data_IF_677168391260
#
_entry.id   IF_677168391260
#
_cell.length_a   1.000
_cell.length_b   1.000
_cell.length_c   1.000
_cell.angle_alpha   90.00
_cell.angle_beta   90.00
_cell.angle_gamma   90.00
#
_symmetry.space_group_name_H-M   'P 1'
#
loop_
_entity.id
_entity.type
_entity.pdbx_description
1 polymer ?
#
# COMPACT_ATOMS: atom_id res chain seq x y z
N UNK A 1 -19.11 -29.69 11.94
CA UNK A 1 -19.73 -29.60 10.59
C UNK A 1 -20.19 -28.16 10.63
N UNK A 2 -19.70 -26.95 10.09
CA UNK A 2 -20.25 -25.76 9.84
C UNK A 2 -21.18 -25.96 8.93
N UNK A 3 -22.37 -25.69 9.02
CA UNK A 3 -23.82 -25.21 8.72
C UNK A 3 -23.23 -24.56 7.16
N UNK A 4 -23.58 -25.52 5.94
CA UNK A 4 -22.71 -24.29 4.65
C UNK A 4 -23.87 -23.59 4.02
N UNK A 5 -25.23 -23.45 5.37
CA UNK A 5 -25.84 -22.45 4.83
C UNK A 5 -25.78 -21.18 5.68
N UNK A 6 -24.51 -21.13 6.58
CA UNK A 6 -24.43 -19.27 6.96
C UNK A 6 -23.82 -18.95 6.06
N UNK A 7 -22.91 -19.39 5.04
CA UNK A 7 -21.83 -18.82 4.15
C UNK A 7 -23.00 -18.02 3.14
N UNK A 8 -24.09 -18.36 2.81
CA UNK A 8 -24.54 -17.76 1.57
C UNK A 8 -25.17 -16.41 1.72
N UNK A 9 -25.31 -16.20 2.72
CA UNK A 9 -25.45 -14.34 3.51
C UNK A 9 -24.50 -13.58 3.90
N UNK A 10 -23.78 -13.75 3.45
CA UNK A 10 -22.36 -13.06 3.42
C UNK A 10 -22.08 -11.92 2.57
N UNK A 11 -21.95 -10.32 2.77
CA UNK A 11 -21.81 -9.46 1.96
C UNK A 11 -20.49 -10.22 0.80
N UNK A 12 -20.63 -9.62 -0.26
CA UNK A 12 -19.70 -9.58 -1.54
C UNK A 12 -18.64 -8.74 -0.89
N UNK A 13 -16.94 -9.48 -1.30
CA UNK A 13 -16.25 -8.81 -1.18
C UNK A 13 -15.61 -7.81 -1.87
N UNK A 14 -15.26 -6.85 -1.34
CA UNK A 14 -15.31 -5.36 -2.14
C UNK A 14 -13.66 -5.39 -2.42
N UNK A 15 -12.57 -6.02 -1.71
CA UNK A 15 -11.10 -5.90 -2.02
C UNK A 15 -10.42 -7.40 -1.40
N UNK A 16 -9.83 -7.34 -2.18
CA UNK A 16 -8.81 -8.46 -1.72
C UNK A 16 -7.21 -7.89 -1.91
N UNK A 17 -6.73 -8.05 -0.53
CA UNK A 17 -5.06 -7.44 -0.62
C UNK A 17 -4.50 -9.01 -0.28
N UNK A 18 -3.68 -9.23 -1.48
CA UNK A 18 -3.05 -10.82 -0.96
C UNK A 18 -1.29 -10.51 -1.84
N UNK A 19 -0.82 -10.98 -0.15
CA UNK A 19 0.68 -10.30 -0.12
C UNK A 19 1.23 -11.69 -1.35
N UNK A 20 1.64 -11.77 -2.05
CA UNK A 20 2.04 -12.93 -3.26
C UNK A 20 3.75 -12.74 -2.90
N UNK A 21 4.24 -12.52 -2.10
CA UNK A 21 5.55 -12.80 -1.83
C UNK A 21 6.11 -12.19 -0.17
N UNK A 22 6.89 -12.85 0.41
CA UNK A 22 7.16 -12.48 1.41
C UNK A 22 8.93 -11.52 1.45
N UNK A 23 8.85 -12.20 0.11
CA UNK A 23 10.96 -10.89 -0.53
C UNK A 23 10.28 -9.43 -0.51
N UNK A 24 11.28 -8.57 0.42
CA UNK A 24 11.36 -7.26 -0.23
C UNK A 24 13.35 -7.16 0.08
N UNK A 25 13.10 -5.87 -0.70
CA UNK A 25 14.07 -5.35 -0.99
C UNK A 25 14.45 -4.17 0.22
N UNK A 26 13.57 -3.63 1.42
CA UNK A 26 13.64 -2.99 2.13
C UNK A 26 13.76 -3.62 3.52
N UNK A 27 14.35 -2.61 4.36
CA UNK A 27 14.15 -3.15 5.47
C UNK A 27 13.31 -2.46 6.81
N UNK A 28 11.97 -1.95 6.13
CA UNK A 28 10.98 -1.00 7.13
C UNK A 28 11.11 -1.32 8.16
N UNK A 29 11.14 -0.36 9.36
CA UNK A 29 11.41 -0.71 10.88
C UNK A 29 9.60 -0.87 11.19
N UNK A 30 8.74 -0.35 10.90
CA UNK A 30 7.17 -1.06 10.77
C UNK A 30 6.70 -1.94 10.02
N UNK A 31 7.58 -2.86 9.26
CA UNK A 31 7.00 -3.80 8.73
C UNK A 31 6.44 -5.00 9.37
N UNK A 32 4.82 -4.79 8.71
CA UNK A 32 3.83 -5.81 9.63
C UNK A 32 4.00 -6.97 9.29
N UNK A 33 4.38 -7.54 8.06
CA UNK A 33 4.62 -8.95 7.27
C UNK A 33 5.98 -9.72 7.63
N UNK A 34 7.02 -8.40 8.31
CA UNK A 34 8.70 -8.72 9.10
C UNK A 34 9.01 -9.00 7.55
N UNK A 35 9.07 -8.63 6.14
CA UNK A 35 9.47 -9.26 4.96
C UNK A 35 10.93 -9.16 5.07
N UNK A 36 11.79 -9.87 4.55
CA UNK A 36 13.21 -9.89 4.34
C UNK A 36 13.54 -10.20 2.91
N UNK A 37 14.75 -10.68 2.56
CA UNK A 37 15.31 -10.86 1.25
C UNK A 37 14.91 -11.69 0.87
N UNK A 38 14.83 -12.87 1.13
CA UNK A 38 14.41 -14.02 0.51
C UNK A 38 12.80 -14.30 0.83
N UNK A 39 12.00 -14.96 -0.22
CA UNK A 39 10.59 -15.70 -0.08
C UNK A 39 10.61 -16.98 1.71
N UNK A 40 9.18 -16.42 1.45
CA UNK A 40 8.44 -17.77 2.32
C UNK A 40 8.79 -18.84 1.93
N UNK A 41 9.26 -19.67 2.21
CA UNK A 41 8.87 -21.21 1.78
C UNK A 41 7.93 -21.59 1.42
N UNK A 42 6.57 -21.60 1.99
CA UNK A 42 5.48 -21.61 1.81
C UNK A 42 4.51 -20.93 0.60
N UNK A 43 5.45 -20.13 0.11
CA UNK A 43 4.94 -19.38 -1.17
C UNK A 43 3.79 -20.06 -1.91
N UNK A 44 3.11 -19.88 -2.38
CA UNK A 44 2.09 -20.27 -3.67
C UNK A 44 2.79 -20.48 -4.97
N UNK A 45 2.83 -21.40 -5.39
CA UNK A 45 3.77 -21.58 -6.68
C UNK A 45 2.79 -20.78 -8.12
N UNK A 46 3.21 -20.88 -9.04
CA UNK A 46 2.35 -19.78 -10.31
C UNK A 46 0.65 -20.81 -10.47
N UNK A 47 1.30 -22.15 -10.49
CA UNK A 47 -0.45 -22.69 -10.37
C UNK A 47 -1.13 -22.53 -10.17
N UNK A 48 -0.84 -22.62 -8.25
CA UNK A 48 -1.38 -22.91 -6.68
C UNK A 48 -2.11 -21.50 -7.00
N UNK A 49 -1.00 -20.50 -7.59
CA UNK A 49 -1.88 -18.68 -7.80
C UNK A 49 -2.36 -18.49 -8.74
N UNK A 50 -2.85 -19.58 -9.39
CA UNK A 50 -3.77 -18.96 -10.76
C UNK A 50 -4.98 -19.81 -10.17
N UNK A 51 -4.94 -21.28 -9.67
CA UNK A 51 -6.26 -21.86 -8.87
C UNK A 51 -6.75 -21.04 -7.59
N UNK A 52 -5.69 -20.19 -6.99
CA UNK A 52 -6.68 -19.06 -5.73
C UNK A 52 -6.90 -17.78 -6.80
N UNK A 53 -7.05 -17.65 -7.98
CA UNK A 53 -7.23 -16.30 -8.57
C UNK A 53 -8.50 -17.29 -9.17
N UNK A 54 -8.87 -18.16 -10.02
CA UNK A 54 -10.29 -18.52 -9.92
C UNK A 54 -11.13 -18.45 -9.16
N UNK A 55 -10.57 -18.73 -7.88
CA UNK A 55 -11.93 -18.49 -6.60
C UNK A 55 -12.68 -16.86 -6.75
N UNK A 56 -11.67 -16.22 -6.65
CA UNK A 56 -11.98 -14.55 -6.45
C UNK A 56 -13.15 -14.07 -6.98
N UNK A 57 -13.62 -14.06 -8.86
CA UNK A 57 -15.03 -13.84 -8.52
C UNK A 57 -16.06 -14.64 -8.20
N UNK A 58 -15.66 -15.81 -7.60
CA UNK A 58 -17.02 -16.16 -7.00
C UNK A 58 -17.23 -15.61 -5.55
N UNK A 59 -16.36 -14.61 -5.15
CA UNK A 59 -16.64 -13.67 -3.81
C UNK A 59 -17.28 -12.33 -4.21
N UNK A 60 -17.56 -12.11 -5.30
CA UNK A 60 -18.36 -11.17 -5.63
C UNK A 60 -17.14 -10.20 -7.23
N UNK A 61 -17.39 -8.92 -6.98
CA UNK A 61 -16.65 -8.42 -7.81
C UNK A 61 -15.52 -7.18 -7.06
N UNK A 62 -14.45 -7.97 -6.62
CA UNK A 62 -13.36 -7.51 -5.86
C UNK A 62 -12.35 -7.10 -6.90
N UNK A 63 -11.46 -5.79 -6.27
CA UNK A 63 -10.38 -5.11 -6.21
C UNK A 63 -9.25 -5.88 -5.92
N UNK A 64 -8.49 -6.48 -6.58
CA UNK A 64 -7.14 -7.38 -5.84
C UNK A 64 -6.08 -6.27 -6.31
N UNK A 65 -5.40 -6.13 -4.97
CA UNK A 65 -4.18 -5.60 -4.42
C UNK A 65 -2.94 -6.70 -4.23
N UNK A 66 -2.56 -6.78 -5.51
CA UNK A 66 -1.00 -7.21 -5.28
C UNK A 66 -0.34 -6.31 -4.72
N UNK A 67 0.51 -7.31 -3.47
CA UNK A 67 0.99 -6.55 -2.33
C UNK A 67 2.19 -7.93 -1.64
N UNK A 68 2.34 -7.64 -0.77
CA UNK A 68 2.82 -8.37 -0.27
C UNK A 68 4.44 -8.13 0.65
N UNK A 69 5.77 -8.42 0.66
CA UNK A 69 6.55 -8.06 0.75
C UNK A 69 6.95 -6.63 -0.10
N UNK A 70 7.76 -6.97 -1.20
CA UNK A 70 7.61 -6.01 -2.69
C UNK A 70 7.20 -7.21 -3.29
N UNK A 71 5.79 -6.52 -4.28
CA UNK A 71 5.65 -7.41 -4.91
C UNK A 71 6.52 -7.43 -6.32
N UNK A 72 7.34 -6.65 -6.89
CA UNK A 72 7.96 -6.79 -7.67
C UNK A 72 9.42 -7.84 -7.65
N UNK A 73 9.63 -8.15 -6.76
CA UNK A 73 10.41 -9.45 -6.50
C UNK A 73 10.31 -10.51 -6.69
N UNK A 74 8.42 -10.96 -6.96
CA UNK A 74 8.40 -12.28 -7.41
C UNK A 74 7.70 -12.40 -8.83
N UNK A 75 8.74 -13.60 -9.31
CA UNK A 75 9.28 -13.49 -10.84
C UNK A 75 7.81 -13.30 -11.67
N UNK A 76 6.95 -13.99 -11.13
CA UNK A 76 5.65 -14.16 -12.20
C UNK A 76 4.56 -13.20 -11.85
N UNK A 77 4.96 -12.31 -11.18
CA UNK A 77 4.28 -11.15 -10.47
C UNK A 77 3.14 -10.59 -11.92
N UNK A 78 3.86 -10.06 -12.87
CA UNK A 78 3.15 -10.31 -14.23
C UNK A 78 2.00 -10.42 -15.02
N UNK A 79 2.74 -12.46 -15.06
CA UNK A 79 1.68 -13.12 -15.42
C UNK A 79 0.54 -13.41 -14.37
N UNK A 80 0.67 -13.39 -13.89
CA UNK A 80 -0.16 -13.58 -12.08
C UNK A 80 -1.63 -12.45 -12.37
N UNK A 81 -0.92 -10.76 -12.45
CA UNK A 81 -1.77 -9.73 -12.80
C UNK A 81 -2.33 -9.89 -14.06
N UNK A 82 -1.79 -9.93 -15.10
CA UNK A 82 -2.65 -10.64 -16.37
C UNK A 82 -3.59 -11.93 -16.17
N UNK A 83 -3.26 -13.00 -15.75
CA UNK A 83 -4.50 -13.95 -15.40
C UNK A 83 -5.56 -13.52 -14.32
N UNK A 84 -5.62 -12.73 -13.60
CA UNK A 84 -6.56 -12.15 -13.25
C UNK A 84 -7.47 -11.13 -13.50
N UNK A 85 -6.63 -10.51 -14.70
CA UNK A 85 -7.39 -9.42 -15.53
C UNK A 85 -8.37 -10.52 -16.30
N UNK A 86 -7.61 -11.20 -17.02
CA UNK A 86 -8.19 -11.96 -17.71
C UNK A 86 -9.44 -12.78 -17.14
N UNK A 87 -9.63 -12.67 -15.69
CA UNK A 87 -11.10 -13.64 -15.20
C UNK A 87 -11.97 -12.17 -15.33
N UNK A 88 -11.23 -10.99 -15.25
CA UNK A 88 -12.57 -9.12 -15.12
C UNK A 88 -12.24 -9.00 -13.72
N UNK A 89 -10.88 -9.23 -13.34
CA UNK A 89 -11.06 -8.87 -11.92
C UNK A 89 -10.03 -7.31 -11.92
N UNK A 90 -10.53 -6.53 -11.20
CA UNK A 90 -9.81 -4.90 -11.23
C UNK A 90 -8.15 -5.16 -10.44
N UNK A 91 -6.78 -5.23 -10.82
CA UNK A 91 -6.09 -5.06 -10.62
C UNK A 91 -5.23 -3.99 -10.01
N UNK A 92 -4.53 -3.46 -8.75
CA UNK A 92 -4.05 -2.62 -8.41
C UNK A 92 -2.79 -3.43 -8.14
N UNK A 93 -1.38 -2.59 -7.75
CA UNK A 93 -0.09 -3.16 -7.04
C UNK A 93 0.29 -1.61 -5.80
N UNK A 94 0.34 -2.87 -4.97
CA UNK A 94 1.31 -1.88 -3.47
C UNK A 94 2.63 -1.86 -3.50
N UNK A 95 3.42 -1.88 -4.73
CA UNK A 95 4.63 -1.99 -4.66
C UNK A 95 5.44 -0.57 -3.67
N UNK A 96 6.70 -1.05 -3.28
CA UNK A 96 7.49 0.09 -2.11
C UNK A 96 7.88 0.98 -3.36
N UNK A 97 7.90 1.18 -4.71
CA UNK A 97 8.20 2.10 -5.33
C UNK A 97 9.71 1.94 -6.31
N UNK A 98 10.77 1.44 -5.01
CA UNK A 98 11.55 1.80 -5.44
C UNK A 98 12.98 0.93 -6.57
N UNK A 99 11.94 -0.46 -7.19
CA UNK A 99 11.91 -1.36 -8.38
C UNK A 99 11.22 -0.98 -9.52
N UNK A 100 10.60 0.42 -9.69
CA UNK A 100 9.85 0.31 -10.56
C UNK A 100 10.70 1.37 -11.14
N UNK A 101 11.03 0.56 -12.41
CA UNK A 101 11.77 1.22 -13.74
C UNK A 101 11.13 1.14 -15.28
N UNK A 102 11.72 1.51 -15.98
CA UNK A 102 10.84 1.88 -17.49
C UNK A 102 9.92 0.74 -17.84
N UNK A 103 11.07 -0.53 -17.69
CA UNK A 103 10.42 -1.85 -18.21
C UNK A 103 9.08 -2.34 -17.63
N UNK A 104 9.38 -2.05 -16.07
CA UNK A 104 8.41 -2.67 -15.17
C UNK A 104 6.90 -1.77 -15.14
N UNK A 105 6.98 -0.24 -14.91
CA UNK A 105 6.44 0.45 -15.59
C UNK A 105 5.32 -0.07 -16.61
N UNK A 106 6.24 -0.18 -17.57
CA UNK A 106 5.42 -0.85 -19.02
C UNK A 106 5.05 -1.54 -18.96
N UNK A 107 5.26 -2.81 -18.22
CA UNK A 107 4.74 -4.31 -17.98
C UNK A 107 3.21 -3.55 -17.20
N UNK A 108 3.33 -3.25 -16.34
CA UNK A 108 2.29 -3.03 -15.27
C UNK A 108 1.60 -2.12 -16.16
N UNK A 109 1.08 -1.91 -16.99
CA UNK A 109 0.13 -0.89 -17.80
C UNK A 109 0.03 -1.88 -18.86
N UNK A 110 0.56 -2.65 -19.73
CA UNK A 110 0.55 -3.71 -20.15
C UNK A 110 -0.69 -4.91 -19.97
N UNK A 111 -0.45 -5.44 -18.51
CA UNK A 111 -0.72 -6.28 -17.70
C UNK A 111 -2.23 -5.41 -17.36
N UNK A 112 -2.46 -3.90 -17.23
CA UNK A 112 -4.07 -3.78 -17.04
C UNK A 112 -3.83 -3.38 -15.32
N UNK A 113 -2.82 -3.45 -14.88
CA UNK A 113 -2.57 -2.57 -13.53
C UNK A 113 -2.93 -1.13 -13.64
N UNK A 114 -4.12 -0.71 -13.15
CA UNK A 114 -5.04 0.76 -13.05
C UNK A 114 -4.36 1.57 -12.34
N UNK A 115 -4.19 1.33 -11.23
CA UNK A 115 -3.05 2.24 -9.62
C UNK A 115 -2.34 1.45 -9.02
N UNK A 116 -0.96 2.20 -8.46
CA UNK A 116 0.22 1.99 -7.69
C UNK A 116 0.25 2.29 -6.26
N UNK A 117 -0.01 1.85 -4.88
CA UNK A 117 0.01 2.54 -3.96
C UNK A 117 1.41 2.78 -3.26
N UNK A 118 2.43 3.85 -3.35
CA UNK A 118 3.72 4.22 -3.33
C UNK A 118 3.85 4.77 -2.07
N UNK A 119 4.39 3.87 -1.10
CA UNK A 119 4.95 4.35 0.70
C UNK A 119 5.87 5.52 0.46
N UNK A 120 5.39 6.60 0.80
CA UNK A 120 6.31 7.72 1.55
C UNK A 120 6.02 8.26 3.05
N UNK A 121 6.81 8.03 3.94
CA UNK A 121 6.49 8.39 5.05
C UNK A 121 7.28 9.44 5.73
N UNK A 122 8.51 10.05 4.63
CA UNK A 122 8.78 11.01 4.80
C UNK A 122 8.92 12.49 3.89
N UNK A 123 9.01 13.52 3.84
CA UNK A 123 9.16 14.44 3.02
C UNK A 123 10.82 14.70 2.55
N UNK A 124 11.42 14.21 3.19
CA UNK A 124 12.64 14.24 2.40
C UNK A 124 13.56 12.62 2.52
N UNK A 125 14.60 12.20 1.44
CA UNK A 125 15.46 11.31 1.76
C UNK A 125 15.74 10.74 3.22
N UNK A 126 16.46 11.81 3.98
CA UNK A 126 17.02 11.06 5.14
C UNK A 126 15.98 10.90 6.84
N UNK A 127 14.97 11.19 6.34
CA UNK A 127 13.42 11.03 7.00
C UNK A 127 13.27 9.14 6.69
N UNK A 128 12.72 9.25 5.21
CA UNK A 128 12.10 7.84 4.84
C UNK A 128 13.39 7.04 4.89
N UNK A 129 14.69 7.20 4.28
CA UNK A 129 15.43 6.07 4.18
C UNK A 129 15.70 5.29 5.64
N UNK A 130 15.88 6.44 6.97
CA UNK A 130 15.98 6.07 8.49
C UNK A 130 14.53 5.16 8.62
N UNK A 131 13.06 5.21 8.28
CA UNK A 131 12.03 4.03 8.91
C UNK A 131 11.97 3.71 7.47
N UNK A 132 12.21 3.40 6.19
CA UNK A 132 12.63 2.29 5.59
C UNK A 132 13.83 1.31 5.30
N UNK A 133 15.32 1.87 6.10
CA UNK A 133 15.89 1.12 6.58
C UNK A 133 16.73 0.69 5.67
N UNK A 134 16.99 1.46 4.24
CA UNK A 134 17.82 1.59 3.25
C UNK A 134 17.99 2.81 2.86
N UNK A 135 19.16 3.76 2.68
CA UNK A 135 19.55 4.63 2.09
C UNK A 135 19.28 4.56 0.38
N UNK A 136 18.73 6.10 0.30
CA UNK A 136 18.34 5.85 -1.21
C UNK A 136 16.78 5.63 -1.46
N UNK A 137 15.87 4.54 -0.73
CA UNK A 137 14.86 4.45 -0.91
C UNK A 137 13.84 5.60 -1.22
N UNK A 138 13.77 6.48 -0.93
CA UNK A 138 13.70 8.08 -0.88
C UNK A 138 13.60 8.16 -2.87
N UNK A 139 14.49 8.62 -2.86
CA UNK A 139 15.34 8.89 -4.62
C UNK A 139 14.42 7.60 -5.25
N UNK A 140 15.13 6.60 -5.42
CA UNK A 140 14.42 5.18 -5.80
C UNK A 140 13.14 5.45 -6.14
N UNK A 141 11.79 5.89 -5.38
CA UNK A 141 10.73 5.72 -5.08
C UNK A 141 10.09 6.92 -5.69
N UNK A 142 10.50 7.86 -5.76
CA UNK A 142 10.62 9.16 -6.41
C UNK A 142 10.94 8.66 -8.11
N UNK A 143 11.96 8.29 -8.41
CA UNK A 143 12.00 8.06 -9.93
C UNK A 143 11.27 7.09 -10.55
N UNK A 144 10.76 5.79 -9.39
CA UNK A 144 9.51 5.17 -9.96
C UNK A 144 8.07 5.42 -9.97
N UNK A 145 7.89 6.82 -9.33
CA UNK A 145 6.71 7.67 -9.68
C UNK A 145 6.52 8.29 -10.82
N UNK A 146 7.62 8.66 -11.49
CA UNK A 146 7.98 9.45 -12.84
C UNK A 146 8.02 8.82 -13.77
N UNK A 147 8.28 6.62 -13.64
CA UNK A 147 7.85 5.86 -14.37
C UNK A 147 6.55 5.27 -14.67
N UNK A 148 5.70 5.49 -13.58
CA UNK A 148 4.34 5.52 -13.81
C UNK A 148 3.73 6.55 -14.43
N UNK A 149 3.94 7.52 -14.35
CA UNK A 149 3.44 9.11 -14.70
C UNK A 149 4.01 8.64 -16.51
N UNK A 150 5.31 8.39 -16.53
CA UNK A 150 5.32 8.14 -18.37
C UNK A 150 4.41 7.20 -19.11
N UNK A 151 3.79 6.66 -18.24
CA UNK A 151 2.61 5.12 -18.86
C UNK A 151 1.38 5.37 -18.18
N UNK A 152 1.23 6.74 -17.92
CA UNK A 152 -0.30 7.01 -17.49
C UNK A 152 -1.00 6.10 -16.63
N UNK A 153 0.15 5.53 -15.62
CA UNK A 153 -0.73 4.81 -14.19
C UNK A 153 -0.98 5.46 -13.11
N UNK A 154 -1.93 5.90 -12.81
CA UNK A 154 -2.35 6.52 -11.73
C UNK A 154 -1.52 6.05 -10.19
N UNK A 155 -1.10 7.08 -9.13
CA UNK A 155 -1.07 6.29 -7.99
C UNK A 155 -1.38 6.74 -6.72
N UNK A 156 -1.59 6.60 -5.54
CA UNK A 156 -1.90 7.26 -4.19
C UNK A 156 -0.32 6.99 -3.60
N UNK A 157 -0.46 7.75 -2.43
CA UNK A 157 0.35 7.82 -1.29
C UNK A 157 0.31 7.19 -0.33
N UNK A 158 0.63 5.74 0.23
CA UNK A 158 0.93 5.64 1.49
C UNK A 158 1.97 6.06 2.72
N UNK A 159 1.40 6.67 4.00
CA UNK A 159 1.88 7.19 4.81
C UNK A 159 1.84 6.22 6.23
N UNK A 160 2.89 5.84 7.22
CA UNK A 160 2.16 5.69 8.06
C UNK A 160 2.94 6.60 9.46
N UNK A 161 2.07 7.28 10.11
CA UNK A 161 2.20 8.29 11.13
C UNK A 161 2.50 7.77 12.20
N UNK A 162 4.10 8.27 12.28
CA UNK A 162 4.68 8.33 13.53
C UNK A 162 4.80 9.01 14.54
N UNK A 163 5.44 9.28 15.20
CA UNK A 163 6.12 10.54 16.37
C UNK A 163 7.16 11.38 15.68
N UNK A 164 8.12 10.44 14.79
CA UNK A 164 8.89 11.13 14.10
C UNK A 164 8.75 11.98 13.10
N UNK A 165 7.98 11.00 12.11
CA UNK A 165 7.62 12.13 11.00
C UNK A 165 6.29 13.26 11.20
N UNK A 166 5.41 13.08 12.20
CA UNK A 166 4.39 13.95 13.23
C UNK A 166 5.02 15.70 12.57
N UNK A 167 5.61 16.15 13.22
CA UNK A 167 6.15 17.43 12.23
C UNK A 167 6.31 17.58 10.97
N UNK A 168 6.75 16.83 10.41
CA UNK A 168 6.61 16.80 9.20
C UNK A 168 5.38 16.51 8.39
N UNK A 169 4.24 16.12 8.48
CA UNK A 169 3.11 15.08 8.32
C UNK A 169 2.40 16.60 7.21
N UNK A 170 2.33 17.78 7.32
CA UNK A 170 1.60 18.19 6.92
C UNK A 170 3.08 18.43 5.40
N UNK A 171 4.55 18.54 5.38
CA UNK A 171 5.58 18.31 3.96
C UNK A 171 4.71 16.90 3.48
N UNK A 172 4.53 16.21 3.53
CA UNK A 172 4.31 14.96 3.17
C UNK A 172 3.24 15.42 2.07
N UNK A 173 1.96 16.02 2.98
CA UNK A 173 1.23 15.76 2.01
C UNK A 173 1.16 16.52 0.79
N UNK A 174 1.99 17.94 1.36
CA UNK A 174 2.12 18.53 0.10
C UNK A 174 2.75 18.12 -1.22
N UNK A 175 4.47 17.48 -0.58
CA UNK A 175 4.61 16.47 -1.60
C UNK A 175 3.52 15.50 -2.38
N UNK A 176 3.09 14.72 -1.67
CA UNK A 176 2.42 13.54 -2.41
C UNK A 176 1.36 14.90 -3.80
N UNK A 177 0.88 16.03 -3.31
CA UNK A 177 0.40 17.24 -4.09
C UNK A 177 0.94 17.22 -5.53
N UNK A 178 2.34 17.80 -5.43
CA UNK A 178 3.25 17.78 -6.33
C UNK A 178 3.40 17.12 -6.86
N UNK A 179 3.94 16.29 -6.18
CA UNK A 179 3.94 14.96 -7.49
C UNK A 179 2.78 14.36 -8.20
N UNK A 180 1.78 15.18 -8.20
CA UNK A 180 0.45 14.49 -8.79
C UNK A 180 -0.44 13.30 -8.46
N UNK A 181 -0.38 12.55 -7.01
CA UNK A 181 -0.97 11.77 -6.48
C UNK A 181 -2.44 11.78 -6.51
N UNK A 182 -3.26 10.52 -6.68
CA UNK A 182 -4.78 10.93 -7.07
C UNK A 182 -5.18 10.49 -5.61
N UNK A 183 -4.52 10.05 -4.51
CA UNK A 183 -4.84 9.64 -3.09
C UNK A 183 -4.10 9.76 -2.33
N UNK A 184 -4.11 10.11 -1.25
CA UNK A 184 -2.90 10.16 0.03
C UNK A 184 -3.93 9.34 1.19
N UNK A 185 -3.16 8.16 1.25
CA UNK A 185 -3.66 7.16 2.41
C UNK A 185 -2.95 6.99 3.87
N UNK A 186 -3.25 7.69 4.99
CA UNK A 186 -2.23 7.74 6.58
C UNK A 186 -2.73 6.49 6.54
N UNK A 187 -1.98 5.96 7.63
CA UNK A 187 -1.89 4.18 8.60
C UNK A 187 -1.42 5.07 9.57
N UNK A 188 -2.01 4.79 10.91
CA UNK A 188 -1.63 4.84 12.00
C UNK A 188 -1.09 4.32 12.70
N UNK A 189 0.26 3.99 13.10
CA UNK A 189 1.23 3.32 13.51
C UNK A 189 0.34 2.23 14.49
N UNK A 190 0.63 0.46 13.78
CA UNK A 190 -0.08 -0.62 14.84
C UNK A 190 1.46 -1.05 15.07
N UNK A 191 1.60 -1.31 16.74
CA UNK A 191 3.06 -2.02 16.93
C UNK A 191 2.92 -3.78 15.98
N UNK A 192 3.09 -4.57 15.33
CA UNK A 192 2.95 -5.59 14.48
C UNK A 192 4.01 -6.10 13.94
N UNK A 193 4.51 -7.25 13.97
CA UNK A 193 5.52 -7.73 13.04
C UNK A 193 7.06 -7.11 13.92
N UNK A 194 7.86 -6.09 12.31
CA UNK A 194 9.04 -5.64 13.40
C UNK A 194 8.57 -4.35 13.73
N UNK A 195 7.26 -3.78 13.58
CA UNK A 195 6.62 -2.73 14.14
C UNK A 195 6.62 -2.76 15.79
N UNK A 196 6.11 -4.13 16.48
CA UNK A 196 6.36 -4.20 17.77
C UNK A 196 7.40 -3.45 18.66
N UNK A 197 8.73 -3.45 18.12
CA UNK A 197 9.40 -2.14 18.71
C UNK A 197 9.18 -0.85 18.69
N UNK A 198 7.96 -0.48 17.80
CA UNK A 198 8.22 1.07 17.35
C UNK A 198 6.76 1.52 18.65
N UNK A 199 6.63 0.49 19.62
CA UNK A 199 5.72 1.15 20.69
C UNK A 199 5.86 2.49 21.22
N UNK A 200 6.83 2.85 21.40
CA UNK A 200 7.15 4.09 21.80
C UNK A 200 7.54 5.44 20.85
N UNK A 201 7.07 5.38 19.54
CA UNK A 201 6.43 5.45 18.01
C UNK A 201 5.08 5.86 18.33
N UNK A 202 4.24 5.25 18.75
CA UNK A 202 2.57 5.56 18.75
C UNK A 202 2.77 6.63 19.15
N UNK A 203 1.74 7.88 18.51
CA UNK A 203 1.42 9.30 18.87
C UNK A 203 0.63 9.05 19.94
N UNK A 204 0.68 10.36 20.67
CA UNK A 204 -0.19 10.30 21.69
C UNK A 204 -1.79 10.71 21.59
N UNK A 205 -2.41 10.10 22.52
CA UNK A 205 -4.39 10.56 22.05
C UNK A 205 -4.57 12.23 21.93
N UNK A 206 -3.45 12.69 22.13
CA UNK A 206 -4.26 14.66 21.70
C UNK A 206 -3.28 14.79 20.31
N UNK A 207 -2.11 14.06 19.94
CA UNK A 207 -1.36 14.27 18.75
C UNK A 207 -2.17 13.67 17.80
N UNK A 208 -2.93 12.19 18.54
CA UNK A 208 -3.83 11.47 17.31
C UNK A 208 -4.81 12.53 16.79
N UNK A 209 -5.80 13.06 17.70
CA UNK A 209 -6.93 13.77 17.33
C UNK A 209 -6.26 15.22 16.35
N UNK A 210 -5.19 15.57 16.73
CA UNK A 210 -4.49 16.62 15.82
C UNK A 210 -4.17 16.02 14.12
N UNK A 211 -3.92 15.12 14.41
CA UNK A 211 -3.41 14.50 12.83
C UNK A 211 -4.45 14.24 12.52
N UNK A 212 -5.47 14.08 12.72
CA UNK A 212 -6.83 13.76 12.26
C UNK A 212 -7.69 14.95 11.75
N UNK A 213 -7.45 16.05 12.63
CA UNK A 213 -8.32 17.34 12.44
C UNK A 213 -7.60 17.68 11.12
N UNK A 214 -6.12 17.93 11.32
CA UNK A 214 -5.03 18.13 9.84
C UNK A 214 -5.40 17.54 8.78
N UNK A 215 -5.62 16.27 8.75
CA UNK A 215 -6.06 15.20 7.30
C UNK A 215 -7.35 16.03 7.25
N UNK A 216 -8.42 15.88 8.42
CA UNK A 216 -10.08 16.83 7.56
C UNK A 216 -9.62 17.96 7.02
N UNK A 217 -8.81 18.55 7.33
CA UNK A 217 -8.65 20.14 6.72
C UNK A 217 -7.91 19.86 5.21
N UNK A 218 -6.94 19.54 5.08
CA UNK A 218 -6.22 18.62 3.71
C UNK A 218 -7.51 18.27 2.71
N UNK A 219 -8.15 17.81 3.32
CA UNK A 219 -9.88 17.18 2.18
C UNK A 219 -10.29 18.79 1.88
N UNK A 220 -10.24 20.05 2.42
CA UNK A 220 -10.93 20.95 2.09
C UNK A 220 -10.59 21.36 1.07
N UNK A 221 -9.00 21.28 0.49
CA UNK A 221 -7.86 22.16 0.33
C UNK A 221 -7.65 21.75 -1.23
N UNK A 222 -7.58 19.93 -1.19
CA UNK A 222 -7.43 18.99 -2.86
C UNK A 222 -8.12 18.43 -3.10
N UNK A 223 -7.80 17.92 -4.30
CA UNK A 223 -8.81 16.99 -5.28
C UNK A 223 -8.18 15.32 -4.57
N UNK A 224 -7.36 15.25 -4.00
CA UNK A 224 -7.07 14.05 -3.39
C UNK A 224 -7.85 13.44 -2.96
N UNK A 225 -8.00 11.94 -2.94
CA UNK A 225 -8.72 11.38 -2.33
C UNK A 225 -8.06 10.94 -0.91
N UNK A 226 -8.64 11.08 0.38
CA UNK A 226 -7.93 11.08 1.02
C UNK A 226 -8.27 10.03 2.15
N UNK A 227 -7.81 9.20 2.73
CA UNK A 227 -8.39 7.87 3.72
C UNK A 227 -7.61 7.56 5.00
N UNK A 228 -7.85 7.71 6.17
CA UNK A 228 -7.31 7.52 7.19
C UNK A 228 -7.49 5.65 7.82
N UNK A 229 -6.44 5.27 7.38
CA UNK A 229 -6.85 3.48 8.11
C UNK A 229 -6.02 3.87 9.29
N UNK A 230 -6.50 2.32 10.06
CA UNK A 230 -6.74 2.44 11.24
C UNK A 230 -7.04 3.37 12.27
N UNK A 231 -7.77 4.29 12.01
CA UNK A 231 -8.41 5.34 12.50
C UNK A 231 -9.74 5.34 12.59
N UNK A 232 -10.16 4.83 13.42
CA UNK A 232 -11.78 4.74 13.57
C UNK A 232 -12.53 6.06 13.65
N UNK A 233 -11.65 6.81 14.69
CA UNK A 233 -12.13 8.02 15.10
C UNK A 233 -11.92 9.25 14.23
N UNK A 234 -11.76 8.98 12.63
CA UNK A 234 -11.92 10.14 11.69
C UNK A 234 -13.19 9.74 11.49
N UNK A 235 -14.07 8.82 11.62
CA UNK A 235 -15.25 9.25 11.44
C UNK A 235 -16.40 10.19 12.38
N UNK A 236 -15.79 10.16 13.32
CA UNK A 236 -16.66 10.83 14.41
C UNK A 236 -16.18 12.70 14.02
N UNK A 237 -14.97 12.83 13.59
CA UNK A 237 -14.16 14.02 13.10
C UNK A 237 -14.84 14.95 11.95
N UNK A 238 -15.30 13.65 11.10
CA UNK A 238 -16.29 14.19 9.85
C UNK A 238 -17.37 14.42 10.36
N UNK A 239 -18.02 13.98 11.59
CA UNK A 239 -19.61 14.54 11.41
C UNK A 239 -19.92 15.63 13.15
N UNK A 240 -18.31 16.23 12.88
CA UNK A 240 -18.65 17.51 13.55
C UNK A 240 -18.80 18.86 12.93
#
# INVERSE_FOLDING_TARGET
>A
MLDKKTFSSAPPLRLIAWEVTGACNLACKHCRAEAHTDPFPDELSTEEARELIDTFPQTGDPVVIFTGGEPLMREDVFELVEYAGSKGLRCVMAPNGTLINAQNARLMRQTGIQRCSISLDGAHASSHDLFRGVPGAFDAALKGIEHLKSQGIEFQINTTVTRDNLDSFPNIFHLAEDLGAVAWHIFMLVPTGRGAALSSQIIPADKYEQVLNWFYDFRKTTDMHLKATCAPHYYRIMRQ
#
